data_IF_751995225620
#
_entry.id   IF_751995225620
#
_cell.length_a   1.000
_cell.length_b   1.000
_cell.length_c   1.000
_cell.angle_alpha   90.00
_cell.angle_beta   90.00
_cell.angle_gamma   90.00
#
_symmetry.space_group_name_H-M   'P 1'
#
loop_
_entity.id
_entity.type
_entity.pdbx_description
1 polymer ?
#
# COMPACT_ATOMS: atom_id res chain seq x y z
N UNK A 1 -14.23 19.02 -5.53
CA UNK A 1 -13.17 18.21 -5.34
C UNK A 1 -13.01 17.34 -5.99
N UNK A 2 -12.52 17.09 -7.12
CA UNK A 2 -12.76 15.76 -7.96
C UNK A 2 -11.20 15.25 -7.59
N UNK A 3 -11.01 14.24 -6.25
CA UNK A 3 -9.88 13.45 -5.82
C UNK A 3 -9.63 12.26 -6.11
N UNK A 4 -10.82 11.94 -7.12
CA UNK A 4 -10.39 10.78 -8.15
C UNK A 4 -9.17 10.94 -8.93
N UNK A 5 -9.09 12.15 -9.74
CA UNK A 5 -8.09 12.42 -10.59
C UNK A 5 -6.55 12.33 -10.44
N UNK A 6 -6.25 11.84 -8.91
CA UNK A 6 -4.73 11.66 -8.00
C UNK A 6 -4.84 10.34 -8.17
N UNK A 7 -5.22 9.30 -7.84
CA UNK A 7 -4.91 8.21 -7.61
C UNK A 7 -4.43 6.74 -8.77
N UNK A 8 -4.54 7.46 -9.89
CA UNK A 8 -4.16 6.66 -10.94
C UNK A 8 -2.83 6.96 -11.35
N UNK A 9 -2.37 7.51 -11.12
CA UNK A 9 -1.12 8.71 -11.17
C UNK A 9 -0.09 7.90 -10.22
N UNK A 10 0.39 7.26 -9.27
CA UNK A 10 1.41 6.98 -8.25
C UNK A 10 2.71 7.91 -8.51
N UNK A 11 3.22 8.49 -9.47
CA UNK A 11 4.45 9.15 -9.59
C UNK A 11 3.92 10.52 -9.94
N UNK A 12 2.77 10.74 -10.08
CA UNK A 12 2.21 12.19 -10.16
C UNK A 12 2.04 12.40 -8.46
N UNK A 13 2.35 12.47 -7.87
CA UNK A 13 2.07 13.34 -5.94
C UNK A 13 1.72 14.48 -5.99
N UNK A 14 1.39 15.20 -6.61
CA UNK A 14 1.75 16.83 -6.56
C UNK A 14 0.39 17.28 -7.14
N UNK A 15 -0.41 17.99 -7.55
CA UNK A 15 -1.35 18.92 -8.11
C UNK A 15 -1.83 19.99 -7.53
N UNK A 16 -1.52 21.06 -8.68
CA UNK A 16 -1.87 22.10 -8.95
C UNK A 16 -3.99 22.47 -8.95
N UNK A 17 -4.20 23.11 -8.24
CA UNK A 17 -5.95 23.67 -8.60
C UNK A 17 -5.86 25.48 -8.82
N UNK A 18 -5.99 25.51 -9.70
CA UNK A 18 -6.37 26.83 -9.87
C UNK A 18 -8.04 27.46 -8.83
N UNK A 19 -8.03 28.04 -7.97
CA UNK A 19 -9.13 28.63 -7.17
C UNK A 19 -9.61 29.60 -7.57
N UNK A 20 -10.95 29.90 -7.83
CA UNK A 20 -11.59 31.33 -8.65
C UNK A 20 -10.63 32.32 -8.37
N UNK A 21 -10.05 32.49 -7.56
CA UNK A 21 -9.87 34.17 -7.16
C UNK A 21 -8.25 33.84 -7.54
N UNK A 22 -7.62 33.10 -8.84
CA UNK A 22 -5.87 33.43 -9.37
C UNK A 22 -5.18 32.50 -7.97
N UNK A 23 -5.54 32.03 -6.66
CA UNK A 23 -4.90 31.21 -5.73
C UNK A 23 -4.51 29.53 -6.37
N UNK A 24 -3.77 28.96 -5.81
CA UNK A 24 -3.62 27.59 -6.50
C UNK A 24 -3.37 26.61 -5.17
N UNK A 25 -4.26 25.58 -5.02
CA UNK A 25 -4.14 24.64 -4.36
C UNK A 25 -3.38 23.84 -4.45
N UNK A 26 -2.62 23.12 -3.60
CA UNK A 26 -1.38 21.96 -3.86
C UNK A 26 -1.67 20.80 -2.71
N UNK A 27 -1.55 19.90 -3.55
CA UNK A 27 -1.90 18.61 -2.96
C UNK A 27 -0.66 17.99 -2.97
N UNK A 28 -0.48 17.29 -1.42
CA UNK A 28 0.92 16.53 -1.20
C UNK A 28 0.39 15.16 -0.73
N UNK A 29 1.23 14.32 -1.75
CA UNK A 29 0.47 12.75 -1.24
C UNK A 29 2.21 12.23 0.03
N UNK A 30 2.06 11.86 1.27
CA UNK A 30 3.22 10.73 1.71
C UNK A 30 4.22 10.08 0.93
N UNK A 31 3.47 9.25 -0.06
CA UNK A 31 4.30 8.22 -0.60
C UNK A 31 5.24 9.14 -1.74
N UNK A 32 4.82 10.21 -1.98
CA UNK A 32 6.13 11.10 -2.84
C UNK A 32 7.20 11.32 -2.39
N UNK A 33 7.52 11.26 -0.71
CA UNK A 33 8.94 11.49 -0.04
C UNK A 33 9.36 10.05 -0.42
N UNK A 34 9.30 9.37 -0.60
CA UNK A 34 9.82 7.74 -1.05
C UNK A 34 10.16 7.07 -2.50
N UNK A 35 9.45 7.87 -3.38
CA UNK A 35 9.64 7.73 -4.51
C UNK A 35 10.63 8.91 -5.38
N UNK A 36 11.06 10.11 -4.50
CA UNK A 36 11.39 11.32 -5.15
C UNK A 36 13.23 10.78 -6.18
N UNK A 37 13.35 9.71 -6.01
CA UNK A 37 14.87 9.54 -6.85
C UNK A 37 14.85 9.62 -8.24
N UNK A 38 14.12 9.47 -9.27
CA UNK A 38 13.73 9.64 -10.65
C UNK A 38 12.75 10.59 -11.64
N UNK A 39 11.83 10.61 -10.62
CA UNK A 39 11.04 11.55 -10.93
C UNK A 39 10.28 12.67 -9.85
N UNK A 40 11.25 13.80 -10.34
CA UNK A 40 10.84 15.09 -9.24
C UNK A 40 10.11 15.92 -9.80
N UNK A 41 8.59 15.55 -9.93
CA UNK A 41 7.59 16.78 -10.27
C UNK A 41 8.05 18.00 -9.41
N UNK A 42 8.71 18.21 -8.27
CA UNK A 42 8.58 19.35 -8.05
C UNK A 42 10.45 19.87 -8.53
N UNK A 43 11.33 19.43 -9.16
CA UNK A 43 12.12 20.34 -9.79
C UNK A 43 11.73 21.40 -10.35
N UNK A 44 10.35 21.77 -11.28
CA UNK A 44 9.98 23.17 -12.12
C UNK A 44 9.93 24.10 -10.73
N UNK A 45 8.86 23.25 -9.26
CA UNK A 45 8.84 24.38 -8.00
C UNK A 45 9.62 24.64 -6.79
N UNK A 46 10.95 24.00 -7.17
CA UNK A 46 11.98 23.83 -6.05
C UNK A 46 12.96 25.60 -6.15
N UNK A 47 12.69 26.10 -7.28
CA UNK A 47 12.75 27.42 -7.28
C UNK A 47 12.13 28.68 -6.34
N UNK A 48 10.66 28.07 -6.84
CA UNK A 48 9.83 28.79 -5.40
C UNK A 48 9.48 28.59 -4.47
N UNK A 49 10.43 27.85 -3.63
CA UNK A 49 10.80 27.87 -2.38
C UNK A 49 9.70 26.39 -1.94
N UNK A 50 8.97 25.90 -2.66
CA UNK A 50 7.40 24.90 -2.00
C UNK A 50 8.40 23.90 -1.04
N UNK A 51 7.59 23.77 -0.02
CA UNK A 51 8.19 22.43 1.04
C UNK A 51 6.51 22.15 0.57
N UNK A 52 7.18 20.91 1.39
CA UNK A 52 5.52 19.68 1.88
C UNK A 52 5.36 20.58 2.82
N UNK A 53 4.03 20.86 3.66
CA UNK A 53 3.76 21.42 5.05
C UNK A 53 3.86 19.83 5.69
N UNK A 54 4.38 20.67 7.06
CA UNK A 54 4.13 19.28 8.00
C UNK A 54 2.50 19.14 9.05
N UNK A 55 2.61 18.24 9.46
CA UNK A 55 1.84 17.73 10.22
C UNK A 55 1.47 18.56 10.62
N UNK A 56 -0.25 19.30 10.53
CA UNK A 56 -0.49 20.14 11.98
C UNK A 56 -0.10 21.72 11.50
N UNK A 57 0.64 21.92 10.73
CA UNK A 57 0.61 23.04 10.13
C UNK A 57 -0.79 23.77 9.67
N UNK A 58 -0.92 25.40 9.80
CA UNK A 58 -2.57 25.73 9.35
C UNK A 58 -2.91 25.98 8.06
N UNK A 59 -1.62 25.71 7.06
CA UNK A 59 -1.83 25.38 6.04
C UNK A 59 -2.42 24.47 5.02
N UNK A 60 -2.67 23.13 6.22
CA UNK A 60 -3.27 22.71 5.80
C UNK A 60 -5.12 23.04 5.98
N UNK A 61 -5.78 22.72 4.96
CA UNK A 61 -6.97 23.32 5.57
C UNK A 61 -8.05 21.89 5.39
N UNK A 62 -7.41 20.74 5.16
CA UNK A 62 -8.16 19.50 5.02
C UNK A 62 -7.24 18.13 4.80
N UNK A 63 -7.96 17.53 5.83
CA UNK A 63 -7.08 15.74 5.41
C UNK A 63 -8.49 15.13 4.65
N UNK A 64 -8.26 14.77 3.42
CA UNK A 64 -8.74 14.17 2.49
C UNK A 64 -9.23 12.53 3.06
N UNK A 65 -9.43 11.54 3.19
CA UNK A 65 -9.68 10.10 3.16
C UNK A 65 -9.61 10.01 1.52
N UNK A 66 -8.76 9.05 0.69
CA UNK A 66 -8.95 8.55 -0.68
C UNK A 66 -9.26 7.30 -0.90
N UNK A 67 -10.82 7.51 0.24
CA UNK A 67 -11.91 6.23 -0.11
C UNK A 67 -12.95 6.30 -0.82
N UNK A 68 -12.84 5.73 -1.86
CA UNK A 68 -14.18 6.16 -2.65
C UNK A 68 -15.72 5.84 -2.04
N UNK A 69 -16.82 6.36 -2.16
CA UNK A 69 -17.84 6.35 -1.78
C UNK A 69 -18.55 5.03 -1.89
N UNK A 70 -18.27 4.53 -2.77
CA UNK A 70 -18.20 3.06 -2.86
C UNK A 70 -17.83 1.81 -2.26
N UNK A 71 -16.56 1.99 -1.50
CA UNK A 71 -15.90 1.23 -0.70
C UNK A 71 -16.41 1.71 1.09
N UNK A 72 -16.78 2.68 0.89
CA UNK A 72 -16.89 4.06 2.36
C UNK A 72 -18.10 3.56 2.52
N UNK A 73 -19.06 3.25 1.44
CA UNK A 73 -20.69 3.42 2.38
C UNK A 73 -20.91 1.96 1.95
N UNK A 74 -20.68 1.25 1.46
CA UNK A 74 -20.63 -0.25 1.45
C UNK A 74 -20.62 -1.25 2.40
N UNK A 75 -21.88 -1.66 3.34
CA UNK A 75 -21.54 -2.56 4.92
C UNK A 75 -21.16 -3.32 5.15
N UNK A 76 -21.22 -4.23 3.83
CA UNK A 76 -20.25 -5.88 3.99
C UNK A 76 -18.58 -5.69 3.89
N UNK A 77 -18.16 -3.80 3.59
CA UNK A 77 -16.78 -3.92 4.15
C UNK A 77 -16.09 -3.00 5.02
N UNK A 78 -15.24 -3.44 5.87
CA UNK A 78 -14.55 -2.82 6.85
C UNK A 78 -13.40 -2.43 6.41
N UNK A 79 -13.10 -1.05 6.32
CA UNK A 79 -11.74 -0.26 6.01
C UNK A 79 -11.05 -0.10 7.47
N UNK A 80 -9.91 -0.75 7.51
CA UNK A 80 -9.33 -0.30 8.71
C UNK A 80 -7.75 0.35 8.14
N UNK A 81 -7.18 1.37 9.28
CA UNK A 81 -6.00 1.36 8.99
C UNK A 81 -5.26 1.19 10.18
N UNK A 82 -4.45 0.51 9.36
CA UNK A 82 -3.57 -0.37 9.78
C UNK A 82 -1.63 -0.93 9.14
N UNK A 83 -0.74 -0.46 10.49
CA UNK A 83 0.49 -0.85 10.07
C UNK A 83 0.84 -2.49 9.96
N UNK A 84 1.13 -3.20 8.84
CA UNK A 84 1.38 -4.59 9.04
C UNK A 84 2.80 -5.02 9.51
N UNK A 85 3.80 -3.74 9.32
CA UNK A 85 4.66 -4.06 10.45
C UNK A 85 4.83 -4.19 12.00
N UNK A 86 3.79 -3.97 12.44
CA UNK A 86 3.34 -3.40 13.40
C UNK A 86 2.79 -4.76 14.24
N UNK A 87 3.26 -5.63 14.86
CA UNK A 87 2.39 -6.64 15.79
C UNK A 87 0.58 -6.95 15.58
N UNK A 88 0.02 -7.86 14.97
CA UNK A 88 -1.17 -8.30 14.77
C UNK A 88 -1.65 -7.85 16.35
N UNK A 89 -3.11 -6.82 15.98
CA UNK A 89 -4.18 -6.57 16.73
C UNK A 89 -4.43 -7.53 17.44
N UNK A 90 -5.21 -7.96 18.98
CA UNK A 90 -6.24 -9.11 19.14
C UNK A 90 -7.37 -8.95 18.19
N UNK A 91 -7.71 -8.30 17.66
CA UNK A 91 -9.03 -8.20 16.55
C UNK A 91 -8.84 -8.67 15.53
N UNK A 92 -7.91 -8.82 14.88
CA UNK A 92 -7.04 -9.21 13.54
C UNK A 92 -6.61 -10.20 13.54
N UNK A 93 -6.18 -11.26 14.64
CA UNK A 93 -5.99 -12.24 14.60
C UNK A 93 -6.52 -13.60 14.66
N UNK A 94 -6.11 -14.46 13.88
CA UNK A 94 -7.11 -15.90 13.04
C UNK A 94 -7.99 -15.62 12.81
N UNK A 95 -8.48 -14.18 11.89
CA UNK A 95 -9.67 -13.98 11.56
C UNK A 95 -9.88 -14.17 10.04
N UNK A 96 -9.01 -14.16 9.47
CA UNK A 96 -9.45 -14.06 7.88
C UNK A 96 -8.84 -15.65 7.24
N UNK A 97 -9.39 -16.03 6.63
CA UNK A 97 -9.56 -16.99 5.54
C UNK A 97 -8.62 -17.20 4.31
N UNK A 98 -8.67 -15.48 3.79
CA UNK A 98 -7.67 -15.40 2.88
C UNK A 98 -7.64 -13.88 2.91
N UNK A 99 -6.06 -13.83 2.83
CA UNK A 99 -5.75 -12.50 2.81
C UNK A 99 -4.99 -12.06 1.00
N UNK A 100 -4.91 -11.43 0.55
CA UNK A 100 -4.62 -10.68 -0.09
C UNK A 100 -3.58 -9.36 -0.31
N UNK A 101 -2.49 -9.61 -0.26
CA UNK A 101 -1.26 -8.46 -0.04
C UNK A 101 -0.73 -8.16 -1.69
N UNK A 102 -1.41 -6.77 -1.99
CA UNK A 102 -1.41 -6.00 -3.30
C UNK A 102 -0.34 -4.83 -4.06
N UNK A 103 0.16 -5.07 -4.64
CA UNK A 103 1.60 -4.05 -4.68
C UNK A 103 1.90 -3.18 -3.31
N UNK A 104 1.86 -4.08 -1.99
CA UNK A 104 2.63 -3.56 -1.16
C UNK A 104 4.28 -4.24 -0.48
N UNK A 105 4.05 -5.50 -0.59
CA UNK A 105 5.32 -6.22 -0.23
C UNK A 105 6.24 -6.22 -1.18
N UNK A 106 6.86 -6.23 -1.43
CA UNK A 106 8.05 -5.43 -2.00
C UNK A 106 9.31 -5.56 -1.83
N UNK A 107 10.70 -5.40 -2.89
CA UNK A 107 12.10 -5.71 -2.19
C UNK A 107 12.28 -4.15 -2.49
N UNK A 108 11.52 -3.54 -3.26
CA UNK A 108 12.24 -2.12 -3.31
C UNK A 108 11.42 -0.97 -2.37
N UNK A 109 10.75 -1.09 -1.00
CA UNK A 109 10.27 -0.77 -0.13
C UNK A 109 10.71 -1.38 1.22
N UNK A 110 10.89 -2.00 1.59
CA UNK A 110 11.20 -3.03 2.60
C UNK A 110 12.54 -3.56 2.47
N UNK A 111 13.10 -4.04 3.32
CA UNK A 111 14.10 -4.76 4.05
C UNK A 111 13.87 -6.10 4.02
N UNK A 112 14.80 -6.81 4.16
CA UNK A 112 14.28 -8.65 4.34
C UNK A 112 13.54 -8.70 5.69
N UNK A 113 14.21 -8.32 6.82
CA UNK A 113 13.47 -7.82 8.13
C UNK A 113 12.75 -7.55 7.90
N UNK A 114 12.00 -6.25 7.42
CA UNK A 114 10.46 -5.69 7.53
C UNK A 114 9.57 -6.58 6.71
N UNK A 115 9.99 -7.42 5.65
CA UNK A 115 9.12 -8.50 4.89
C UNK A 115 9.34 -10.11 5.72
N UNK A 116 9.79 -10.17 6.32
CA UNK A 116 9.71 -11.31 7.61
C UNK A 116 8.68 -10.77 8.55
N UNK A 117 8.77 -10.01 8.73
CA UNK A 117 8.47 -9.34 10.09
C UNK A 117 6.28 -8.89 8.95
N UNK A 118 6.47 -8.41 8.54
CA UNK A 118 4.96 -8.21 7.75
C UNK A 118 4.63 -9.68 7.40
N UNK A 119 4.94 -10.61 7.02
CA UNK A 119 4.42 -12.06 6.60
C UNK A 119 4.40 -12.86 7.75
N UNK A 120 5.07 -12.47 8.76
CA UNK A 120 4.59 -13.14 10.23
C UNK A 120 3.72 -12.54 10.69
N UNK A 121 3.12 -11.32 10.29
CA UNK A 121 2.41 -10.54 11.58
C UNK A 121 0.43 -10.57 10.29
N UNK A 122 0.77 -10.97 8.90
CA UNK A 122 -0.08 -11.33 8.25
C UNK A 122 -0.83 -12.75 7.87
N UNK A 123 0.34 -13.47 8.62
CA UNK A 123 -0.03 -15.04 8.86
C UNK A 123 -1.26 -15.05 10.04
N UNK A 124 -0.28 -14.42 11.14
CA UNK A 124 -0.99 -14.54 11.76
C UNK A 124 -2.61 -14.01 12.46
N UNK A 125 -2.84 -13.34 11.37
CA UNK A 125 -4.19 -12.93 10.61
C UNK A 125 -4.71 -14.48 10.31
N UNK A 126 -4.14 -15.13 9.87
CA UNK A 126 -5.12 -16.03 9.06
C UNK A 126 -5.73 -17.51 9.53
N UNK A 127 -6.94 -17.74 9.65
CA UNK A 127 -7.81 -18.45 10.47
C UNK A 127 -6.81 -19.80 11.04
N UNK A 128 -6.32 -20.26 10.38
CA UNK A 128 -5.09 -21.61 10.58
C UNK A 128 -5.12 -22.48 9.02
N UNK A 129 -4.70 -23.48 9.39
CA UNK A 129 -4.86 -24.58 8.14
C UNK A 129 -5.29 -24.43 7.03
N UNK A 130 -4.59 -24.59 5.82
CA UNK A 130 -5.89 -24.27 4.57
C UNK A 130 -6.53 -22.64 4.08
N UNK A 131 -5.91 -22.14 4.79
CA UNK A 131 -5.90 -20.14 4.86
C UNK A 131 -4.82 -20.39 3.53
N UNK A 132 -5.70 -18.98 3.12
CA UNK A 132 -4.60 -18.51 1.34
C UNK A 132 -4.23 -17.53 1.82
N UNK A 133 -2.58 -17.21 1.05
CA UNK A 133 -2.19 -15.63 1.16
C UNK A 133 -2.03 -15.70 -0.07
N UNK A 134 -2.23 -14.44 -0.99
CA UNK A 134 -1.84 -14.34 -2.32
C UNK A 134 -1.04 -12.95 -1.96
N UNK A 135 0.11 -13.18 -2.68
CA UNK A 135 1.73 -11.58 -2.95
C UNK A 135 0.86 -11.69 -4.28
N UNK A 136 0.99 -10.38 -4.33
CA UNK A 136 0.68 -10.33 -6.37
C UNK A 136 1.27 -8.76 -5.76
N UNK A 137 1.91 -8.20 -7.51
CA UNK A 137 2.35 -7.13 -8.05
C UNK A 137 2.18 -6.84 -9.10
N UNK A 138 1.78 -5.84 -9.75
CA UNK A 138 1.53 -5.14 -11.02
C UNK A 138 3.28 -4.44 -11.54
N UNK A 139 3.95 -5.14 -12.27
CA UNK A 139 5.02 -4.56 -12.76
C UNK A 139 5.36 -2.98 -13.67
N UNK A 140 6.04 -2.64 -14.38
CA UNK A 140 6.33 -1.13 -14.86
C UNK A 140 5.64 -1.60 -16.63
N UNK A 141 5.47 -2.84 -17.07
CA UNK A 141 4.60 -3.22 -18.30
C UNK A 141 3.32 -3.27 -17.78
N UNK A 142 2.60 -3.47 -16.74
CA UNK A 142 1.74 -3.76 -16.06
C UNK A 142 1.17 -4.74 -16.44
N UNK A 143 2.24 -6.08 -16.10
CA UNK A 143 1.61 -7.39 -15.85
C UNK A 143 1.75 -8.21 -14.20
N UNK A 144 0.91 -8.24 -14.52
CA UNK A 144 0.62 -8.96 -12.73
C UNK A 144 1.38 -10.42 -12.39
N UNK A 145 2.30 -10.23 -11.16
CA UNK A 145 3.64 -11.54 -10.82
C UNK A 145 2.60 -11.35 -9.74
N UNK A 146 2.85 -13.16 -9.14
CA UNK A 146 2.15 -13.26 -7.87
C UNK A 146 2.44 -15.01 -7.67
N UNK A 147 2.53 -15.55 -6.52
CA UNK A 147 2.05 -16.61 -5.71
C UNK A 147 1.09 -16.42 -4.68
N UNK A 148 0.14 -17.61 -4.89
CA UNK A 148 -1.17 -18.10 -4.11
C UNK A 148 -0.65 -18.87 -3.20
N UNK A 149 -0.30 -18.42 -1.58
CA UNK A 149 0.14 -19.30 -0.84
C UNK A 149 -0.96 -20.31 0.24
N UNK A 150 -0.80 -21.42 0.36
CA UNK A 150 -1.84 -22.30 1.50
C UNK A 150 -0.85 -22.15 2.91
N UNK A 151 -1.47 -22.38 3.80
CA UNK A 151 -1.27 -22.45 5.35
C UNK A 151 -1.03 -24.06 5.48
N UNK A 152 0.21 -24.19 5.90
CA UNK A 152 -0.14 -25.44 6.69
C UNK A 152 0.05 -25.72 8.37
N UNK A 153 -0.75 -27.12 8.54
CA UNK A 153 -1.28 -26.69 9.88
C UNK A 153 0.01 -26.91 11.12
N UNK A 154 1.16 -26.93 10.98
CA UNK A 154 3.12 -26.58 11.23
C UNK A 154 3.10 -24.94 10.97
N UNK A 155 1.92 -24.28 10.57
CA UNK A 155 2.45 -22.63 10.52
C UNK A 155 2.77 -22.19 9.21
N UNK A 156 3.64 -23.36 8.56
CA UNK A 156 4.57 -23.05 7.15
C UNK A 156 3.69 -22.89 6.28
N UNK A 157 3.76 -22.13 5.13
CA UNK A 157 3.63 -21.62 3.71
C UNK A 157 3.79 -22.62 2.51
N UNK A 158 3.07 -22.90 1.96
CA UNK A 158 3.48 -23.99 0.52
C UNK A 158 2.69 -23.52 -0.96
N UNK A 159 3.13 -23.21 -1.98
CA UNK A 159 3.36 -22.75 -2.98
C UNK A 159 1.88 -23.59 -3.86
N UNK A 160 0.52 -22.79 -4.00
CA UNK A 160 -0.65 -23.47 -4.84
C UNK A 160 -0.63 -23.27 -6.31
N UNK A 161 -0.18 -21.87 -6.06
CA UNK A 161 -0.07 -21.56 -7.57
C UNK A 161 1.28 -20.10 -8.00
N UNK A 162 2.01 -19.91 -9.26
CA UNK A 162 2.10 -18.82 -9.68
C UNK A 162 1.13 -17.65 -10.69
N UNK A 163 1.15 -16.74 -10.78
CA UNK A 163 0.57 -15.77 -11.64
C UNK A 163 2.07 -15.06 -11.92
N UNK A 164 2.07 -15.62 -13.54
CA UNK A 164 3.12 -14.79 -14.38
C UNK A 164 4.55 -15.38 -13.91
N UNK A 165 5.60 -14.64 -13.41
CA UNK A 165 7.28 -15.15 -12.81
C UNK A 165 6.88 -15.58 -11.13
N UNK A 166 5.93 -15.15 -10.57
CA UNK A 166 5.63 -15.31 -8.85
C UNK A 166 5.67 -14.06 -8.69
N UNK A 167 5.62 -14.49 -7.34
CA UNK A 167 6.13 -13.36 -6.18
C UNK A 167 7.38 -13.23 -5.92
N UNK A 168 8.39 -11.72 -5.85
CA UNK A 168 9.81 -11.75 -5.55
C UNK A 168 9.77 -11.47 -4.30
N UNK A 169 9.12 -11.88 -3.63
CA UNK A 169 9.10 -12.31 -1.72
C UNK A 169 9.17 -14.08 -1.69
N UNK A 170 8.49 -14.61 -2.88
CA UNK A 170 7.89 -16.23 -2.36
C UNK A 170 9.21 -16.89 -1.05
N UNK A 171 10.49 -16.64 -1.69
CA UNK A 171 11.82 -17.34 -0.78
C UNK A 171 11.49 -16.61 0.85
N UNK A 172 11.17 -15.54 0.79
CA UNK A 172 10.66 -15.21 2.60
C UNK A 172 9.45 -15.45 2.89
N UNK A 173 8.65 -15.46 1.76
CA UNK A 173 7.58 -16.45 2.63
C UNK A 173 7.82 -18.08 2.55
N UNK A 174 8.14 -18.63 2.14
CA UNK A 174 8.94 -20.15 2.00
C UNK A 174 9.23 -20.47 3.51
N UNK A 175 10.17 -19.02 3.62
CA UNK A 175 11.16 -19.60 4.55
C UNK A 175 11.10 -19.43 6.54
N UNK A 176 9.68 -18.97 6.70
CA UNK A 176 8.81 -19.06 8.06
C UNK A 176 7.96 -19.53 8.25
#
# INVERSE_FOLDING_TARGET
YDVCGYVWRPRCRIRFYPLGNGALTVLWDVLYRKTAGKYDPLAGLKPLGLTPPAVGDPLIKAEIKLVTHRLRDNPDIELLDDDILAPTPAHLQRRFEVIRAANILNRGYFSKEQLCAAVTHLRDRLVGEGSFFLVVRTDETATNNGTLFSLNADGTFRVVERIGAGSEIEDIVLSL
#
